data_IF_531372262113
#
_entry.id   IF_531372262113
#
_cell.length_a   1.000
_cell.length_b   1.000
_cell.length_c   1.000
_cell.angle_alpha   90.00
_cell.angle_beta   90.00
_cell.angle_gamma   90.00
#
_symmetry.space_group_name_H-M   'P 1'
#
loop_
_entity.id
_entity.type
_entity.pdbx_description
1 polymer ?
#
# COMPACT_ATOMS: atom_id res chain seq x y z
N UNK A 1 -3.85 41.56 89.56
CA UNK A 1 -2.75 42.32 89.15
C UNK A 1 -1.63 41.50 88.92
N UNK A 2 -0.60 41.78 87.77
CA UNK A 2 1.09 41.00 87.36
C UNK A 2 0.26 39.33 87.01
N UNK A 3 0.10 39.01 85.81
CA UNK A 3 1.38 39.30 84.81
C UNK A 3 1.98 38.34 84.57
N UNK A 4 2.14 37.35 83.48
CA UNK A 4 3.07 36.86 82.60
C UNK A 4 2.40 35.45 82.32
N UNK A 5 2.28 35.54 80.37
CA UNK A 5 2.79 35.73 79.31
C UNK A 5 4.01 34.36 79.01
N UNK A 6 3.58 33.59 78.52
CA UNK A 6 4.40 32.69 77.80
C UNK A 6 3.47 32.16 76.41
N UNK A 7 3.91 32.78 75.09
CA UNK A 7 3.68 32.38 73.81
C UNK A 7 4.07 30.79 73.23
N UNK A 8 3.35 30.09 73.20
CA UNK A 8 3.62 29.29 72.19
C UNK A 8 3.31 29.54 70.47
N UNK A 9 4.53 29.24 70.16
CA UNK A 9 4.35 29.39 68.29
C UNK A 9 4.13 28.22 67.87
N UNK A 10 3.21 27.72 67.15
CA UNK A 10 3.05 27.20 66.18
C UNK A 10 3.24 27.21 65.04
N UNK A 11 4.66 26.32 64.61
CA UNK A 11 5.05 26.14 63.53
C UNK A 11 4.40 25.38 62.31
N UNK A 12 3.20 25.86 61.75
CA UNK A 12 2.52 24.66 61.04
C UNK A 12 3.67 23.95 59.16
N UNK A 13 4.18 23.82 59.61
CA UNK A 13 4.71 23.09 58.34
C UNK A 13 3.78 22.74 57.45
N UNK A 14 3.48 23.94 56.35
CA UNK A 14 3.14 23.24 54.90
C UNK A 14 4.19 22.15 54.41
N UNK A 15 3.19 20.95 53.80
CA UNK A 15 4.01 20.15 53.18
C UNK A 15 4.23 20.81 51.52
N UNK A 16 5.40 20.97 51.17
CA UNK A 16 5.34 21.61 50.10
C UNK A 16 4.68 20.59 48.86
N UNK A 17 3.76 21.44 48.23
CA UNK A 17 3.05 20.70 46.87
C UNK A 17 4.16 20.15 45.97
N UNK A 18 4.40 18.23 46.09
CA UNK A 18 5.02 17.75 44.53
C UNK A 18 4.10 17.45 43.58
N UNK A 19 2.93 18.61 43.03
CA UNK A 19 2.10 18.21 42.05
C UNK A 19 3.26 18.13 40.95
N UNK A 20 3.78 17.58 40.29
CA UNK A 20 3.95 16.84 39.28
C UNK A 20 3.00 16.50 38.49
N UNK A 21 2.03 17.00 38.08
CA UNK A 21 1.07 16.58 36.85
C UNK A 21 1.94 17.66 35.55
N UNK A 22 2.80 16.59 34.84
CA UNK A 22 2.57 16.55 33.58
C UNK A 22 2.15 15.34 33.16
N UNK A 23 0.57 15.61 33.07
CA UNK A 23 0.10 14.73 32.23
C UNK A 23 -0.39 15.85 30.96
N UNK A 24 0.82 15.68 30.22
CA UNK A 24 0.71 16.71 28.73
C UNK A 24 -0.77 15.96 28.22
N UNK A 25 -1.61 16.66 27.82
CA UNK A 25 -2.72 16.83 27.48
C UNK A 25 -1.84 16.08 26.23
N UNK A 26 -2.33 14.63 25.42
CA UNK A 26 -1.66 14.20 24.35
C UNK A 26 -1.86 15.31 22.95
N UNK A 27 -0.96 16.11 22.98
CA UNK A 27 -1.25 16.96 21.60
C UNK A 27 -1.48 15.93 20.31
N UNK A 28 -2.65 16.98 19.66
CA UNK A 28 -3.12 15.97 18.85
C UNK A 28 -1.85 15.60 17.50
N UNK A 29 -1.87 14.30 17.40
CA UNK A 29 -0.20 13.67 16.80
C UNK A 29 -0.49 14.46 15.21
N UNK A 30 0.92 14.88 15.20
CA UNK A 30 0.64 15.90 13.79
C UNK A 30 0.72 15.06 12.60
N UNK A 31 -0.04 14.85 11.60
CA UNK A 31 0.48 13.86 10.51
C UNK A 31 0.91 14.58 8.96
N UNK A 32 1.13 15.62 9.22
CA UNK A 32 1.59 16.48 8.09
C UNK A 32 3.06 16.34 7.69
N UNK A 33 3.96 16.10 8.62
CA UNK A 33 5.10 15.70 8.52
C UNK A 33 5.74 14.35 8.87
N UNK A 34 6.16 13.19 7.94
CA UNK A 34 6.21 11.97 8.41
C UNK A 34 8.12 11.63 8.10
N UNK A 35 8.17 10.52 8.69
CA UNK A 35 7.78 10.02 9.62
C UNK A 35 7.51 11.03 11.35
N UNK A 36 6.26 10.17 11.86
CA UNK A 36 5.76 11.10 12.94
C UNK A 36 7.40 10.78 14.16
N UNK A 37 7.80 11.60 14.71
CA UNK A 37 8.97 11.79 15.65
C UNK A 37 8.59 11.29 17.03
N UNK A 38 9.23 10.21 17.56
CA UNK A 38 9.04 9.42 19.26
C UNK A 38 9.06 10.85 19.64
N UNK A 39 8.01 10.60 20.93
CA UNK A 39 8.54 11.60 22.19
C UNK A 39 9.77 11.48 23.10
N UNK A 40 10.21 12.58 23.25
CA UNK A 40 11.54 12.51 23.97
C UNK A 40 11.07 11.47 25.14
N UNK A 41 11.82 10.82 25.45
CA UNK A 41 12.13 9.34 26.52
C UNK A 41 12.06 9.98 27.76
N UNK A 42 11.53 9.14 29.12
CA UNK A 42 11.52 10.19 30.46
C UNK A 42 13.30 9.42 30.55
N UNK A 43 14.20 10.33 31.78
CA UNK A 43 14.91 10.01 32.21
C UNK A 43 14.86 9.30 33.79
N UNK A 44 15.35 7.73 33.44
CA UNK A 44 15.31 7.43 34.98
C UNK A 44 16.39 8.11 36.15
N UNK A 45 15.64 8.16 37.41
CA UNK A 45 16.66 8.13 38.61
C UNK A 45 16.64 7.10 39.50
N UNK A 46 15.87 6.55 39.53
CA UNK A 46 15.45 4.92 40.40
C UNK A 46 16.78 3.66 39.93
N UNK A 47 17.77 3.90 41.06
CA UNK A 47 18.74 3.13 40.97
C UNK A 47 18.54 1.31 41.08
N UNK A 48 17.29 0.94 42.13
CA UNK A 48 16.83 -0.35 41.56
C UNK A 48 16.39 -0.30 40.63
N UNK A 49 16.59 -1.46 39.46
CA UNK A 49 15.61 -1.63 37.83
C UNK A 49 14.50 -2.52 38.57
N UNK A 50 14.38 -2.87 39.44
CA UNK A 50 13.30 -4.21 40.04
C UNK A 50 11.83 -2.80 40.38
N UNK A 51 12.15 -1.48 40.82
CA UNK A 51 11.39 -0.77 40.79
C UNK A 51 11.38 0.93 39.82
N UNK A 52 11.83 -0.22 38.70
CA UNK A 52 11.25 0.84 37.61
C UNK A 52 9.90 0.42 36.67
N UNK A 53 9.36 1.44 36.69
CA UNK A 53 7.64 1.16 36.00
C UNK A 53 8.65 1.22 34.44
N UNK A 54 8.48 0.50 33.41
CA UNK A 54 8.78 0.50 31.63
C UNK A 54 7.58 1.35 31.11
N UNK A 55 7.97 2.50 30.38
CA UNK A 55 7.00 3.64 29.64
C UNK A 55 6.30 2.75 28.48
N UNK A 56 4.91 3.31 28.27
CA UNK A 56 4.50 2.19 27.55
C UNK A 56 5.26 2.62 25.91
N UNK A 57 4.83 1.54 24.80
CA UNK A 57 6.20 1.42 23.36
C UNK A 57 5.31 2.95 22.92
N UNK A 58 5.94 3.71 22.53
CA UNK A 58 5.58 4.72 21.34
C UNK A 58 4.88 3.77 19.97
N UNK A 59 3.61 4.00 19.77
CA UNK A 59 2.88 3.45 18.95
C UNK A 59 1.91 4.48 17.72
N UNK A 60 2.45 4.62 16.51
CA UNK A 60 1.51 4.89 15.35
C UNK A 60 0.58 4.18 15.24
N UNK A 61 -0.50 4.38 15.27
CA UNK A 61 -2.18 3.87 14.79
C UNK A 61 -2.70 4.49 14.12
N UNK A 62 -3.88 4.08 13.36
CA UNK A 62 -4.36 4.72 11.70
C UNK A 62 -5.48 5.33 12.94
N UNK A 63 -6.38 6.70 12.28
CA UNK A 63 -7.11 7.21 12.79
C UNK A 63 -8.02 6.83 13.02
N UNK A 64 -9.30 6.61 14.17
CA UNK A 64 -10.48 5.99 14.55
C UNK A 64 -11.28 5.95 13.36
N UNK A 65 -11.92 5.18 13.41
CA UNK A 65 -12.83 4.70 11.83
C UNK A 65 -11.23 5.27 10.33
N UNK A 66 -10.49 5.11 10.21
CA UNK A 66 -9.79 5.13 9.12
C UNK A 66 -9.95 3.46 8.50
N UNK A 67 -10.62 3.84 6.87
CA UNK A 67 -10.96 2.62 6.39
C UNK A 67 -10.20 1.90 5.72
N UNK A 68 -10.29 0.78 5.25
CA UNK A 68 -9.36 -0.38 4.37
C UNK A 68 -9.12 0.35 2.89
N UNK A 69 -8.41 0.14 2.48
CA UNK A 69 -8.29 0.71 1.26
C UNK A 69 -7.65 -0.49 0.27
N UNK A 70 -8.29 -0.40 -0.87
CA UNK A 70 -7.88 -1.62 -2.06
C UNK A 70 -8.17 -1.18 -3.26
N UNK A 71 -7.23 -1.15 -4.06
CA UNK A 71 -7.38 -0.76 -5.26
C UNK A 71 -6.84 -1.98 -5.78
N UNK A 72 -8.44 -1.97 -6.71
CA UNK A 72 -7.58 -3.27 -7.54
C UNK A 72 -7.81 -2.29 -9.28
N UNK A 73 -6.17 -2.54 -10.00
CA UNK A 73 -5.56 -2.07 -10.88
C UNK A 73 -5.66 -3.58 -11.84
N UNK A 74 -6.06 -3.31 -12.77
CA UNK A 74 -6.56 -3.97 -14.45
C UNK A 74 -6.04 -4.00 -15.54
N UNK A 75 -4.55 -4.57 -15.95
CA UNK A 75 -3.55 -4.22 -17.05
C UNK A 75 -3.72 -4.27 -17.57
N UNK A 76 -4.18 -3.20 -19.02
CA UNK A 76 -4.42 -3.17 -20.82
C UNK A 76 -6.02 -3.56 -20.65
N UNK A 77 -6.96 -3.44 -20.00
CA UNK A 77 -8.24 -3.46 -20.20
C UNK A 77 -8.87 -2.52 -20.93
N UNK A 78 -9.24 -2.28 -22.23
CA UNK A 78 -10.59 -1.32 -22.74
C UNK A 78 -11.44 -0.50 -22.19
N UNK A 79 -11.63 0.29 -22.06
CA UNK A 79 -12.97 0.89 -21.85
C UNK A 79 -14.22 0.12 -22.10
N UNK A 80 -14.47 -0.16 -23.51
CA UNK A 80 -15.33 -0.71 -24.09
C UNK A 80 -15.43 -2.40 -24.19
N UNK A 81 -14.27 -3.13 -23.45
CA UNK A 81 -14.62 -4.15 -23.36
C UNK A 81 -15.39 -4.85 -22.42
N UNK A 82 -15.53 -4.75 -20.97
CA UNK A 82 -16.57 -4.94 -20.24
C UNK A 82 -17.94 -4.73 -20.35
N UNK A 83 -18.85 -5.31 -20.05
CA UNK A 83 -20.71 -4.95 -19.94
C UNK A 83 -20.78 -4.07 -18.92
N UNK A 84 -19.64 -4.00 -17.98
CA UNK A 84 -20.56 -2.55 -17.14
C UNK A 84 -20.25 -1.23 -17.77
N UNK A 85 -19.35 -1.03 -18.82
CA UNK A 85 -19.44 0.56 -19.67
C UNK A 85 -20.37 0.12 -21.03
N UNK A 86 -20.79 -1.20 -21.12
CA UNK A 86 -21.35 -1.29 -22.62
C UNK A 86 -21.06 -2.47 -23.45
N UNK A 87 -19.65 -2.97 -22.84
CA UNK A 87 -19.12 -3.80 -23.63
C UNK A 87 -19.74 -5.56 -23.68
N UNK A 88 -18.87 -6.01 -24.54
CA UNK A 88 -19.29 -7.59 -24.93
C UNK A 88 -18.96 -8.67 -23.87
N UNK A 89 -17.88 -8.08 -22.75
CA UNK A 89 -17.56 -9.06 -22.00
C UNK A 89 -17.88 -9.12 -20.35
N UNK A 90 -18.52 -10.35 -20.17
CA UNK A 90 -19.37 -10.46 -19.12
C UNK A 90 -18.64 -10.05 -17.72
N UNK A 91 -18.76 -9.20 -17.03
CA UNK A 91 -17.83 -8.75 -15.06
C UNK A 91 -18.94 -8.83 -14.33
N UNK A 92 -19.79 -9.56 -14.26
CA UNK A 92 -20.81 -9.12 -13.08
C UNK A 92 -20.23 -8.91 -11.63
N UNK A 93 -19.18 -9.09 -11.41
CA UNK A 93 -18.61 -8.88 -10.15
C UNK A 93 -18.36 -7.01 -10.37
N UNK A 94 -17.93 -6.41 -11.17
CA UNK A 94 -17.59 -5.02 -11.59
C UNK A 94 -19.37 -4.59 -12.09
N UNK A 95 -20.04 -4.68 -12.54
CA UNK A 95 -21.68 -4.40 -12.56
C UNK A 95 -22.00 -4.13 -10.93
N UNK A 96 -21.83 -5.42 -9.92
CA UNK A 96 -22.16 -4.92 -8.88
C UNK A 96 -21.62 -3.97 -8.48
N UNK A 97 -20.17 -3.79 -8.40
CA UNK A 97 -19.43 -2.36 -7.71
C UNK A 97 -19.95 -1.59 -7.97
N UNK A 98 -20.44 -1.08 -10.04
CA UNK A 98 -21.09 -0.45 -10.21
C UNK A 98 -22.27 0.08 -9.92
N UNK A 99 -22.87 -0.58 -9.74
CA UNK A 99 -24.29 -0.62 -9.01
C UNK A 99 -24.38 0.33 -7.89
N UNK A 100 -23.34 -0.28 -6.71
CA UNK A 100 -23.55 0.24 -5.69
C UNK A 100 -22.61 1.18 -5.25
N UNK A 101 -21.94 1.97 -6.16
CA UNK A 101 -20.94 2.33 -6.10
C UNK A 101 -20.46 4.02 -6.95
N UNK A 102 -20.17 4.69 -7.41
CA UNK A 102 -19.53 5.40 -8.32
C UNK A 102 -18.32 4.84 -9.44
N UNK A 103 -19.17 5.22 -10.64
CA UNK A 103 -18.52 4.75 -12.11
C UNK A 103 -18.04 6.82 -12.36
N UNK A 104 -16.80 6.43 -13.43
CA UNK A 104 -16.13 7.85 -13.80
C UNK A 104 -16.00 7.12 -15.36
N UNK A 105 -16.30 8.42 -16.02
CA UNK A 105 -16.73 8.02 -17.58
C UNK A 105 -16.13 9.11 -18.60
N UNK A 106 -15.10 9.98 -17.27
CA UNK A 106 -14.21 10.63 -17.80
C UNK A 106 -13.09 11.11 -16.53
N UNK A 107 -12.59 9.09 -16.56
CA UNK A 107 -11.29 8.98 -16.04
C UNK A 107 -9.79 8.98 -16.62
N UNK A 108 -8.63 9.13 -16.49
CA UNK A 108 -8.06 9.41 -17.15
C UNK A 108 -6.66 9.16 -16.77
N UNK A 109 -5.67 7.87 -17.13
CA UNK A 109 -4.68 7.51 -17.09
C UNK A 109 -3.94 7.99 -17.76
N UNK A 110 -2.67 7.54 -17.99
CA UNK A 110 -1.35 8.33 -19.23
C UNK A 110 -1.42 7.20 -19.78
N UNK A 111 -0.87 6.91 -21.64
CA UNK A 111 -0.51 5.97 -21.77
C UNK A 111 -0.33 4.75 -21.76
N UNK A 112 0.84 4.51 -21.05
CA UNK A 112 1.24 3.49 -20.62
C UNK A 112 1.39 2.92 -19.37
N UNK A 113 1.60 1.85 -19.16
CA UNK A 113 1.68 1.22 -17.86
C UNK A 113 2.80 1.74 -16.81
N UNK A 114 3.41 1.72 -16.71
CA UNK A 114 4.76 2.40 -15.48
C UNK A 114 4.09 3.66 -15.47
N UNK A 115 4.40 4.70 -16.34
CA UNK A 115 4.15 5.94 -16.03
C UNK A 115 2.29 6.05 -15.46
N UNK A 116 1.30 5.77 -15.35
CA UNK A 116 0.35 5.33 -15.03
C UNK A 116 0.43 5.34 -13.39
N UNK A 117 0.92 3.78 -13.39
CA UNK A 117 1.31 3.06 -12.29
C UNK A 117 1.77 4.04 -10.98
N UNK A 118 3.29 5.05 -11.64
CA UNK A 118 3.85 5.48 -10.69
C UNK A 118 2.95 6.90 -10.35
N UNK A 119 2.12 7.65 -11.68
CA UNK A 119 1.31 8.48 -11.40
C UNK A 119 0.57 8.14 -9.99
N UNK A 120 0.21 7.02 -10.08
CA UNK A 120 -1.55 6.87 -9.26
C UNK A 120 -1.07 6.81 -7.68
N UNK A 121 -0.03 6.02 -7.57
CA UNK A 121 1.11 5.53 -6.59
C UNK A 121 1.81 6.98 -5.78
N UNK A 122 2.17 8.15 -6.47
CA UNK A 122 2.62 9.59 -5.63
C UNK A 122 1.67 10.43 -5.99
N UNK A 123 0.51 10.57 -6.85
CA UNK A 123 0.32 11.36 -7.42
C UNK A 123 0.27 12.96 -7.22
N UNK A 124 1.93 12.42 -8.20
CA UNK A 124 3.02 13.54 -9.10
C UNK A 124 2.49 13.08 -10.55
N UNK A 125 2.88 14.04 -11.66
CA UNK A 125 3.04 14.05 -12.99
C UNK A 125 3.97 12.79 -12.99
N UNK A 126 3.80 11.89 -13.99
CA UNK A 126 4.68 10.44 -14.45
C UNK A 126 6.37 11.12 -15.24
N UNK A 127 6.11 12.12 -15.42
CA UNK A 127 7.67 13.16 -15.74
C UNK A 127 8.55 13.58 -14.39
N UNK A 128 7.74 13.76 -13.57
CA UNK A 128 8.06 14.39 -11.99
C UNK A 128 8.74 13.30 -11.27
N UNK A 129 7.72 11.96 -11.73
CA UNK A 129 8.14 10.88 -10.95
C UNK A 129 9.44 10.25 -11.49
N UNK A 130 9.77 10.98 -12.51
CA UNK A 130 11.11 10.25 -13.61
C UNK A 130 10.70 8.91 -14.61
N UNK A 131 9.41 8.68 -15.14
CA UNK A 131 8.55 7.75 -15.63
C UNK A 131 7.43 8.26 -16.70
N UNK A 132 8.82 8.48 -17.65
CA UNK A 132 8.40 9.22 -19.27
C UNK A 132 7.73 8.41 -19.86
N UNK A 133 8.37 7.29 -19.99
CA UNK A 133 7.83 5.63 -20.26
C UNK A 133 8.03 4.58 -19.11
N UNK A 134 7.81 3.27 -20.07
CA UNK A 134 7.61 2.13 -19.38
C UNK A 134 9.22 1.82 -18.64
N UNK A 135 9.57 1.39 -17.78
CA UNK A 135 11.01 0.97 -17.45
C UNK A 135 11.82 0.24 -18.00
N UNK A 136 11.51 -0.65 -19.19
CA UNK A 136 12.81 -1.03 -20.01
C UNK A 136 13.37 0.05 -20.63
N UNK A 137 12.58 1.39 -20.86
CA UNK A 137 12.77 2.60 -22.09
C UNK A 137 13.53 3.44 -20.95
N UNK A 138 13.84 3.35 -19.93
CA UNK A 138 14.48 4.58 -19.25
C UNK A 138 15.81 4.88 -19.21
N UNK A 139 16.65 5.79 -18.67
CA UNK A 139 17.88 6.28 -19.30
C UNK A 139 18.74 7.25 -18.40
N UNK A 140 19.83 7.90 -18.83
CA UNK A 140 19.98 9.29 -17.62
C UNK A 140 19.18 10.16 -17.82
N UNK A 141 18.31 10.93 -18.79
CA UNK A 141 17.88 11.81 -18.67
C UNK A 141 16.99 12.27 -17.88
N UNK A 142 16.49 13.44 -16.92
CA UNK A 142 15.66 13.64 -16.20
C UNK A 142 14.38 13.63 -16.79
N UNK A 143 13.26 13.07 -15.75
CA UNK A 143 11.85 13.05 -16.42
C UNK A 143 11.56 11.42 -16.80
N UNK A 144 12.77 10.39 -16.88
CA UNK A 144 12.88 9.43 -17.08
C UNK A 144 13.71 8.36 -17.21
N UNK A 145 14.11 8.56 -15.75
CA UNK A 145 15.29 7.70 -15.36
C UNK A 145 15.13 6.42 -14.73
N UNK A 146 13.57 6.22 -14.96
CA UNK A 146 12.86 4.79 -13.99
C UNK A 146 13.17 5.24 -12.60
N UNK A 147 13.93 6.61 -12.04
CA UNK A 147 14.09 5.97 -10.49
C UNK A 147 13.21 7.08 -10.11
N UNK A 148 12.58 6.76 -8.99
CA UNK A 148 11.53 7.74 -8.95
C UNK A 148 12.65 8.68 -7.40
N UNK A 149 12.36 9.61 -7.46
CA UNK A 149 13.14 10.94 -6.75
C UNK A 149 13.20 10.95 -5.35
N UNK A 150 13.82 11.07 -4.01
CA UNK A 150 13.34 11.16 -2.70
C UNK A 150 12.38 12.46 -2.37
N UNK A 151 12.06 13.29 -3.46
CA UNK A 151 11.21 14.71 -2.88
C UNK A 151 10.08 13.75 -3.24
N UNK A 152 9.45 12.61 -3.96
CA UNK A 152 8.82 11.93 -4.10
C UNK A 152 7.86 11.14 -3.34
N UNK A 153 7.14 11.36 -2.24
CA UNK A 153 6.78 10.18 -1.36
C UNK A 153 5.81 9.56 -1.79
N UNK A 154 6.12 7.85 -1.62
CA UNK A 154 5.18 6.99 -1.86
C UNK A 154 4.07 6.58 -1.89
N UNK A 155 2.95 6.77 -1.63
CA UNK A 155 1.11 6.57 -1.25
C UNK A 155 1.08 5.80 -0.62
N UNK A 156 1.89 4.21 -0.29
CA UNK A 156 1.89 3.35 0.62
C UNK A 156 2.74 3.81 1.60
N UNK A 157 3.78 4.55 1.86
CA UNK A 157 4.59 4.86 2.93
C UNK A 157 4.32 5.51 3.58
N UNK A 158 3.72 6.62 3.02
CA UNK A 158 2.29 7.56 3.71
C UNK A 158 1.50 7.01 4.72
N UNK A 159 0.51 5.95 3.73
CA UNK A 159 -0.60 5.46 4.84
C UNK A 159 0.68 4.44 5.97
N UNK A 160 1.74 3.69 5.38
CA UNK A 160 2.40 2.72 6.67
C UNK A 160 2.89 3.89 7.24
N UNK A 161 3.54 4.92 7.27
CA UNK A 161 3.50 5.93 8.31
C UNK A 161 2.63 6.44 9.24
N UNK A 162 1.69 6.17 8.75
CA UNK A 162 0.23 6.69 9.82
C UNK A 162 -0.82 5.66 10.13
N UNK A 163 0.39 3.64 10.11
CA UNK A 163 -0.72 3.54 11.30
C UNK A 163 -0.98 1.99 10.08
N UNK A 164 -1.02 2.09 8.64
CA UNK A 164 -1.89 0.94 7.73
C UNK A 164 -0.72 0.15 8.06
N UNK A 165 -1.45 -0.87 7.52
CA UNK A 165 -0.30 -2.41 7.19
C UNK A 165 -0.65 -2.12 5.63
N UNK A 166 0.69 -2.27 4.65
CA UNK A 166 0.78 -1.92 3.38
C UNK A 166 0.67 -3.51 2.51
N UNK A 167 -0.03 -3.89 1.84
CA UNK A 167 0.66 -5.31 0.31
C UNK A 167 0.14 -4.31 -0.54
N UNK A 168 1.06 -5.22 -1.67
CA UNK A 168 0.71 -5.14 -2.87
C UNK A 168 1.27 -6.29 -3.24
N UNK A 169 0.38 -6.67 -4.49
CA UNK A 169 -0.09 -7.88 -5.40
C UNK A 169 -0.10 -8.18 -6.33
N UNK A 170 0.72 -8.58 -7.38
CA UNK A 170 0.97 -8.60 -8.77
C UNK A 170 2.23 -7.53 -9.17
N UNK A 171 1.91 -7.63 -10.92
CA UNK A 171 2.66 -6.41 -11.58
C UNK A 171 3.24 -5.33 -11.30
N UNK A 172 4.42 -5.21 -10.68
CA UNK A 172 4.54 -4.05 -9.76
C UNK A 172 5.41 -2.64 -11.15
N UNK A 173 5.86 -3.10 -12.03
CA UNK A 173 6.33 -2.57 -13.58
C UNK A 173 7.28 -1.00 -13.34
N UNK A 174 7.47 -0.82 -12.00
CA UNK A 174 7.85 0.57 -11.82
C UNK A 174 9.33 0.53 -11.01
N UNK A 175 10.30 -0.28 -10.97
CA UNK A 175 11.66 -0.15 -11.06
C UNK A 175 12.23 -0.33 -12.44
N UNK A 176 13.06 0.57 -12.41
CA UNK A 176 13.91 0.67 -14.11
C UNK A 176 15.00 -1.15 -13.99
N UNK A 177 14.46 -1.22 -15.50
CA UNK A 177 15.34 -2.49 -15.57
C UNK A 177 16.52 -2.94 -15.00
N UNK A 178 17.69 -2.14 -14.86
CA UNK A 178 18.41 -2.47 -14.34
C UNK A 178 19.39 -2.14 -12.73
N UNK A 179 17.87 -2.21 -12.41
CA UNK A 179 17.92 -2.21 -10.98
C UNK A 179 17.20 -3.49 -10.55
N UNK A 180 16.59 -4.09 -11.57
CA UNK A 180 15.95 -5.55 -11.22
C UNK A 180 16.94 -6.75 -11.51
N UNK A 181 18.11 -6.87 -10.62
CA UNK A 181 19.00 -7.70 -10.33
C UNK A 181 19.36 -8.29 -8.61
N UNK A 182 19.92 -9.59 -8.78
CA UNK A 182 20.57 -10.26 -7.41
C UNK A 182 20.91 -8.79 -6.39
N UNK A 183 21.38 -7.58 -7.49
CA UNK A 183 23.20 -6.61 -6.52
C UNK A 183 22.10 -5.88 -5.94
N UNK A 184 20.94 -5.65 -6.17
CA UNK A 184 20.34 -4.31 -5.84
C UNK A 184 20.66 -3.60 -7.28
N UNK A 185 19.91 -1.65 -6.38
CA UNK A 185 19.78 -1.67 -5.61
C UNK A 185 18.16 -1.89 -4.92
N UNK A 186 18.08 -2.23 -3.93
CA UNK A 186 16.80 -2.60 -3.27
C UNK A 186 15.44 -1.26 -2.92
N UNK A 187 15.91 -0.40 -3.19
CA UNK A 187 15.37 1.11 -2.04
C UNK A 187 14.02 1.43 -3.20
N UNK A 188 14.15 0.99 -4.50
CA UNK A 188 13.19 1.17 -5.29
C UNK A 188 11.88 0.04 -5.65
N UNK A 189 12.43 -1.31 -4.88
CA UNK A 189 11.44 -2.30 -4.96
C UNK A 189 10.23 -1.80 -4.23
N UNK A 190 9.44 -2.72 -4.35
CA UNK A 190 7.63 -2.42 -3.46
C UNK A 190 7.87 -2.10 -2.02
N UNK A 191 9.00 -3.35 -1.31
CA UNK A 191 8.70 -3.36 -0.08
C UNK A 191 9.81 -1.98 0.94
N UNK A 192 10.22 -1.06 -0.53
CA UNK A 192 11.38 -0.15 0.50
C UNK A 192 10.43 0.90 -0.80
N UNK A 193 9.51 0.70 -1.40
CA UNK A 193 8.28 1.86 -1.49
C UNK A 193 7.33 2.15 -0.52
N UNK A 194 7.12 1.38 0.48
CA UNK A 194 6.04 1.63 1.60
C UNK A 194 5.07 0.28 1.76
N UNK A 195 5.39 -0.55 0.93
CA UNK A 195 4.84 -1.81 1.18
C UNK A 195 5.31 -2.75 2.12
N UNK A 196 4.91 -3.16 3.64
CA UNK A 196 5.16 -4.38 3.98
C UNK A 196 5.09 -5.62 3.54
N UNK A 197 4.15 -5.72 2.59
CA UNK A 197 3.98 -6.82 1.77
C UNK A 197 4.58 -6.79 0.35
N UNK A 198 5.05 -7.86 -0.52
CA UNK A 198 5.13 -7.74 -1.56
C UNK A 198 5.15 -9.28 -2.24
N UNK A 199 4.30 -9.61 -3.04
CA UNK A 199 4.01 -10.85 -3.93
C UNK A 199 3.29 -10.49 -5.56
N UNK A 200 4.89 -10.66 -6.21
CA UNK A 200 4.34 -10.75 -7.22
C UNK A 200 5.30 -10.44 -8.48
N UNK A 201 5.59 -9.91 -9.68
CA UNK A 201 6.64 -10.14 -10.65
C UNK A 201 6.92 -8.57 -10.96
N UNK A 202 7.88 -8.06 -11.05
CA UNK A 202 8.91 -6.28 -11.46
C UNK A 202 8.74 -6.28 -12.94
N UNK A 203 8.73 -6.89 -13.79
CA UNK A 203 8.97 -6.37 -15.04
C UNK A 203 7.00 -6.26 -15.98
N UNK A 204 7.08 -5.59 -17.01
CA UNK A 204 6.11 -5.44 -17.68
C UNK A 204 5.43 -6.08 -17.52
N UNK A 205 5.41 -7.42 -18.33
CA UNK A 205 4.74 -8.70 -18.37
C UNK A 205 5.10 -9.58 -18.05
N UNK A 206 4.77 -11.09 -17.81
CA UNK A 206 5.11 -12.25 -17.08
C UNK A 206 4.15 -13.37 -17.65
N UNK A 207 4.64 -14.69 -18.04
CA UNK A 207 3.92 -15.98 -18.34
C UNK A 207 3.00 -15.95 -16.98
N UNK A 208 1.96 -16.29 -17.38
CA UNK A 208 0.64 -16.01 -16.33
C UNK A 208 0.64 -17.97 -16.04
N UNK A 209 1.29 -18.95 -16.43
CA UNK A 209 1.04 -20.12 -16.23
C UNK A 209 3.17 -20.71 -15.62
N UNK A 210 3.70 -19.52 -15.50
CA UNK A 210 5.10 -20.04 -15.92
C UNK A 210 5.92 -18.71 -14.78
N UNK A 211 5.33 -17.57 -14.34
CA UNK A 211 5.84 -16.25 -14.02
C UNK A 211 6.91 -16.32 -13.21
N UNK A 212 7.72 -15.31 -13.01
CA UNK A 212 8.72 -15.02 -12.16
C UNK A 212 8.55 -14.03 -11.21
N UNK A 213 8.24 -15.15 -10.03
CA UNK A 213 7.54 -14.33 -8.59
C UNK A 213 8.40 -13.88 -7.71
N UNK A 214 8.13 -13.01 -7.00
CA UNK A 214 9.22 -12.38 -6.23
C UNK A 214 8.30 -12.25 -4.63
N UNK A 215 8.89 -12.88 -4.10
CA UNK A 215 7.95 -12.17 -2.23
C UNK A 215 9.07 -11.42 -1.55
N UNK A 216 8.75 -10.09 -1.43
CA UNK A 216 9.54 -8.90 -1.09
C UNK A 216 10.70 -8.81 -2.29
N UNK A 217 11.74 -9.06 -1.92
CA UNK A 217 13.43 -8.55 -3.01
C UNK A 217 13.27 -10.28 -2.79
N UNK A 218 13.20 -11.33 -2.58
CA UNK A 218 13.54 -12.73 -2.88
C UNK A 218 12.54 -13.05 -4.14
N UNK A 219 13.19 -14.24 -5.19
CA UNK A 219 12.74 -15.05 -5.97
C UNK A 219 12.21 -15.84 -5.33
N UNK A 220 11.06 -15.85 -5.61
CA UNK A 220 10.31 -17.58 -5.14
C UNK A 220 9.62 -18.38 -5.88
N UNK A 221 9.50 -19.67 -6.03
CA UNK A 221 8.73 -20.72 -6.44
C UNK A 221 7.28 -20.55 -6.77
N UNK A 222 6.67 -20.29 -7.33
CA UNK A 222 5.09 -20.42 -7.00
C UNK A 222 4.33 -21.22 -6.93
N UNK A 223 3.64 -21.93 -5.92
CA UNK A 223 2.44 -22.96 -5.56
C UNK A 223 2.41 -23.81 -6.57
N UNK A 224 2.91 -25.33 -6.10
CA UNK A 224 2.23 -26.16 -7.36
C UNK A 224 0.59 -26.24 -6.94
N UNK A 225 -0.05 -25.75 -7.87
CA UNK A 225 -1.14 -25.84 -8.53
C UNK A 225 -1.70 -26.45 -9.51
N UNK A 226 -3.07 -27.45 -9.38
CA UNK A 226 -3.41 -28.24 -10.33
C UNK A 226 -4.47 -26.42 -11.21
N UNK A 227 -3.93 -27.15 -12.39
CA UNK A 227 -4.49 -25.58 -13.63
C UNK A 227 -4.25 -24.43 -13.13
N UNK A 228 -3.03 -24.01 -12.63
CA UNK A 228 -2.14 -23.03 -12.26
C UNK A 228 -2.14 -21.79 -13.21
N UNK A 229 -2.73 -20.46 -12.43
CA UNK A 229 -2.60 -18.91 -12.76
C UNK A 229 -2.41 -17.86 -12.13
N UNK A 230 -1.46 -17.45 -12.75
CA UNK A 230 -1.13 -16.43 -11.51
C UNK A 230 -2.07 -15.40 -10.99
N UNK A 231 -2.97 -15.03 -12.09
CA UNK A 231 -3.93 -14.26 -11.08
C UNK A 231 -4.88 -14.94 -10.20
N UNK A 232 -5.13 -16.39 -10.10
CA UNK A 232 -5.55 -16.89 -9.01
C UNK A 232 -4.47 -17.33 -7.78
N UNK A 233 -2.98 -17.68 -8.07
CA UNK A 233 -2.37 -17.73 -7.09
C UNK A 233 -1.78 -16.00 -6.20
N UNK A 234 -1.91 -14.92 -6.83
CA UNK A 234 -1.81 -13.81 -6.00
C UNK A 234 -3.08 -13.21 -5.67
N UNK A 235 -4.45 -13.74 -5.98
CA UNK A 235 -5.58 -13.56 -5.17
C UNK A 235 -5.40 -14.60 -4.07
N UNK A 236 -5.44 -15.77 -4.20
CA UNK A 236 -5.06 -16.59 -2.89
C UNK A 236 -4.21 -15.85 -1.65
N UNK A 237 -3.24 -15.40 -2.31
CA UNK A 237 -2.15 -14.53 -1.33
C UNK A 237 -2.61 -13.17 -1.08
N UNK A 238 -3.65 -12.57 -1.89
CA UNK A 238 -4.08 -10.95 -0.94
C UNK A 238 -5.00 -11.94 0.05
N UNK A 239 -5.76 -12.22 -0.38
CA UNK A 239 -7.20 -13.07 0.22
C UNK A 239 -6.75 -13.84 2.08
N UNK A 240 -5.30 -14.13 1.89
CA UNK A 240 -4.29 -15.20 3.17
C UNK A 240 -4.14 -14.04 3.53
N UNK A 241 -3.17 -13.02 3.22
CA UNK A 241 -2.30 -11.92 4.08
C UNK A 241 -3.92 -10.88 4.60
N UNK A 242 -4.65 -10.78 3.83
CA UNK A 242 -6.35 -10.06 4.72
C UNK A 242 -6.25 -10.26 5.76
N UNK A 243 -6.74 -11.96 5.37
CA UNK A 243 -7.31 -13.11 6.75
C UNK A 243 -6.43 -12.65 7.90
N UNK A 244 -5.26 -13.27 7.48
CA UNK A 244 -3.88 -12.99 8.80
C UNK A 244 -3.83 -11.69 9.90
N UNK A 245 -4.03 -10.59 8.63
CA UNK A 245 -3.80 -8.83 8.99
C UNK A 245 -5.02 -8.84 10.03
N UNK A 246 -6.09 -9.28 9.45
CA UNK A 246 -7.48 -9.07 10.20
C UNK A 246 -7.51 -9.71 11.47
N UNK A 247 -7.23 -11.08 11.76
CA UNK A 247 -7.27 -11.85 12.56
C UNK A 247 -5.77 -11.53 13.75
N UNK A 248 -4.54 -10.98 13.51
CA UNK A 248 -4.01 -10.86 14.36
C UNK A 248 -4.13 -9.30 14.75
N UNK A 249 -4.45 -8.28 14.01
CA UNK A 249 -4.54 -6.65 14.40
C UNK A 249 -6.34 -6.33 13.76
N UNK A 250 -7.04 -6.64 13.88
CA UNK A 250 -8.51 -6.34 14.00
C UNK A 250 -8.75 -4.75 13.62
N UNK A 251 -8.60 -4.00 14.51
CA UNK A 251 -8.25 -2.65 14.55
C UNK A 251 -7.10 -1.52 13.96
N UNK A 252 -6.14 -2.62 13.36
CA UNK A 252 -5.21 -1.93 12.24
C UNK A 252 -6.14 -2.12 10.73
N UNK A 253 -6.25 -0.69 10.02
CA UNK A 253 -6.39 -0.80 8.76
C UNK A 253 -5.46 -1.07 7.84
N UNK A 254 -5.77 -1.77 6.34
CA UNK A 254 -5.18 -1.96 5.09
C UNK A 254 -5.08 -1.35 4.37
N UNK A 255 -3.93 -1.10 3.47
CA UNK A 255 -4.02 -0.97 2.39
C UNK A 255 -3.55 -1.82 1.30
N UNK A 256 -4.40 -2.06 0.37
CA UNK A 256 -3.73 -3.39 -0.36
C UNK A 256 -3.66 -2.27 -2.00
N UNK A 257 -2.57 -2.74 -2.68
CA UNK A 257 -2.47 -2.57 -4.39
C UNK A 257 -2.47 -3.63 -4.85
N UNK A 258 -3.60 -4.03 -5.62
CA UNK A 258 -3.79 -5.57 -6.09
C UNK A 258 -3.97 -5.83 -7.66
N UNK A 259 -2.84 -5.45 -8.35
CA UNK A 259 -2.42 -4.78 -9.74
C UNK A 259 -2.58 -6.13 -10.37
N UNK A 260 -3.01 -6.75 -11.92
CA UNK A 260 -3.20 -8.24 -12.31
C UNK A 260 -2.29 -8.13 -13.47
N UNK A 261 -1.15 -9.14 -13.95
CA UNK A 261 -0.91 -9.14 -14.78
C UNK A 261 -1.50 -9.49 -16.21
N UNK A 262 -2.26 -10.16 -16.04
CA UNK A 262 -3.43 -10.01 -17.52
C UNK A 262 -4.54 -9.27 -16.94
N UNK A 263 -4.92 -9.18 -17.92
CA UNK A 263 -5.38 -9.29 -18.88
C UNK A 263 -4.13 -9.18 -19.92
N UNK A 264 -2.80 -8.45 -19.76
CA UNK A 264 -1.73 -8.29 -20.51
C UNK A 264 -1.23 -9.42 -21.35
N UNK A 265 -0.85 -9.10 -22.60
CA UNK A 265 -0.16 -10.37 -23.15
C UNK A 265 1.16 -10.88 -22.10
N UNK A 266 1.19 -11.93 -22.54
CA UNK A 266 0.31 -13.45 -23.37
C UNK A 266 -0.92 -13.44 -22.87
N UNK A 267 -1.78 -13.93 -23.66
CA UNK A 267 -3.16 -13.77 -23.14
C UNK A 267 -3.35 -15.56 -23.03
N UNK A 268 -2.87 -15.86 -21.78
CA UNK A 268 -3.24 -17.11 -21.06
C UNK A 268 -4.35 -17.16 -20.48
N UNK A 269 -5.27 -17.87 -20.84
CA UNK A 269 -6.52 -17.98 -20.21
C UNK A 269 -7.01 -19.36 -20.16
N UNK A 270 -7.50 -19.52 -19.15
CA UNK A 270 -7.88 -21.47 -18.98
C UNK A 270 -9.25 -21.60 -20.20
N UNK A 271 -9.21 -22.69 -20.24
CA UNK A 271 -10.36 -23.39 -21.54
C UNK A 271 -11.85 -23.28 -20.87
N UNK A 272 -12.23 -23.13 -19.60
CA UNK A 272 -13.41 -23.01 -19.62
C UNK A 272 -14.13 -21.85 -19.33
N UNK A 273 -12.71 -20.37 -19.66
CA UNK A 273 -13.18 -19.05 -19.96
C UNK A 273 -13.79 -18.84 -21.13
N UNK A 274 -12.38 -19.31 -22.14
CA UNK A 274 -12.48 -19.55 -23.68
C UNK A 274 -13.82 -19.94 -23.81
N UNK A 275 -14.21 -21.30 -23.67
CA UNK A 275 -15.04 -22.12 -23.79
C UNK A 275 -16.74 -21.02 -23.93
N UNK A 276 -16.51 -20.31 -22.79
CA UNK A 276 -17.68 -19.00 -22.43
C UNK A 276 -17.77 -17.95 -23.98
N UNK A 277 -16.57 -17.73 -24.62
CA UNK A 277 -16.62 -16.97 -25.89
C UNK A 277 -16.95 -17.61 -27.10
N UNK A 278 -16.64 -18.29 -27.25
CA UNK A 278 -16.73 -19.40 -28.66
C UNK A 278 -17.64 -19.08 -29.82
N UNK A 279 -17.46 -18.25 -30.64
CA UNK A 279 -18.78 -17.65 -31.62
C UNK A 279 -18.78 -16.38 -31.22
N UNK A 280 -18.25 -15.58 -29.72
CA UNK A 280 -19.03 -14.51 -29.75
C UNK A 280 -18.44 -13.40 -30.38
N UNK A 281 -17.28 -13.76 -30.94
CA UNK A 281 -16.42 -12.61 -31.43
C UNK A 281 -15.73 -12.96 -32.92
N UNK A 282 -17.05 -14.11 -34.06
CA UNK A 282 -16.23 -14.49 -35.47
C UNK A 282 -16.80 -12.99 -36.37
N UNK A 283 -17.49 -12.14 -35.85
CA UNK A 283 -18.50 -11.23 -36.88
C UNK A 283 -16.87 -10.16 -36.86
N UNK A 284 -16.32 -10.42 -36.26
CA UNK A 284 -14.72 -9.32 -36.35
C UNK A 284 -14.93 -7.89 -35.15
N UNK A 285 -14.19 -7.24 -35.00
CA UNK A 285 -14.17 -6.02 -34.41
C UNK A 285 -15.01 -5.59 -34.58
N UNK A 286 -15.19 -5.15 -36.31
CA UNK A 286 -16.00 -3.87 -36.66
C UNK A 286 -17.18 -4.01 -36.45
N UNK A 287 -18.26 -4.93 -36.57
CA UNK A 287 -19.01 -5.60 -36.73
C UNK A 287 -19.54 -5.75 -35.12
N UNK A 288 -18.77 -5.67 -34.38
CA UNK A 288 -19.05 -5.78 -32.66
C UNK A 288 -19.01 -4.27 -32.03
N UNK A 289 -18.00 -3.68 -32.68
CA UNK A 289 -18.09 -2.15 -32.40
C UNK A 289 -19.17 -1.26 -32.47
N UNK A 290 -20.29 -1.92 -33.32
CA UNK A 290 -21.65 -1.30 -33.93
C UNK A 290 -22.62 -1.74 -33.00
N UNK A 291 -22.64 -2.84 -32.16
CA UNK A 291 -23.71 -3.29 -31.16
C UNK A 291 -23.33 -2.39 -29.76
#
# INVERSE_FOLDING_TARGET
MKHSIFKSIWITIIPLASLVTACSTPEKLSRTVLPIQEPERPTYSELDVRNVETPPLFEIKAPKKAPNVLIVLIDDIGFGGPNTFGGPIQTPTLDRLAADGISYNNFHTTALCSPTRNALKTGRNHHTANTGSIMESSTGFPGNTGQVPNSVAPLAEMLRLNGYSTGAFGKWHETAAWETSVSGPFDRWPTHQGFDKFYGFIGGETDQWYPLVYDGVTKVTPPKMDNYHFTVDMTNQAVNWVKAQQSMTPDKPFFMYFATGAVHAPHHVPKEWIAKYKGRFDAGWDDIRKK
#
